data_IF_488626193880
#
_entry.id   IF_488626193880
#
_cell.length_a   1.000
_cell.length_b   1.000
_cell.length_c   1.000
_cell.angle_alpha   90.00
_cell.angle_beta   90.00
_cell.angle_gamma   90.00
#
_symmetry.space_group_name_H-M   'P 1'
#
loop_
_entity.id
_entity.type
_entity.pdbx_description
1 polymer ?
#
# COMPACT_ATOMS: atom_id res chain seq x y z
N UNK A 1 -19.18 24.73 -31.62
CA UNK A 1 -18.22 24.58 -32.28
C UNK A 1 -17.81 23.70 -31.81
N UNK A 2 -17.93 22.46 -32.29
CA UNK A 2 -16.88 21.31 -31.51
C UNK A 2 -15.41 21.21 -31.81
N UNK A 3 -14.45 20.96 -31.42
CA UNK A 3 -13.03 20.69 -31.66
C UNK A 3 -12.90 19.57 -32.27
N UNK A 4 -11.42 19.02 -32.66
CA UNK A 4 -11.30 17.74 -33.47
C UNK A 4 -11.29 17.02 -32.79
N UNK A 5 -11.64 15.70 -33.36
CA UNK A 5 -11.44 14.37 -32.97
C UNK A 5 -10.08 13.94 -32.62
N UNK A 6 -10.32 13.35 -31.26
CA UNK A 6 -9.43 12.60 -30.62
C UNK A 6 -8.69 11.27 -31.21
N UNK A 7 -8.01 10.71 -32.59
CA UNK A 7 -7.93 9.75 -32.68
C UNK A 7 -5.81 9.64 -32.79
N UNK A 8 -6.23 9.25 -30.92
CA UNK A 8 -4.53 8.53 -30.81
C UNK A 8 -4.79 7.16 -31.35
N UNK A 9 -3.76 7.00 -32.35
CA UNK A 9 -2.66 5.82 -33.08
C UNK A 9 -2.22 4.90 -31.61
N UNK A 10 -2.24 3.91 -31.50
CA UNK A 10 -2.10 3.23 -30.34
C UNK A 10 -0.38 2.68 -31.43
N UNK A 11 0.87 2.98 -30.66
CA UNK A 11 1.84 2.27 -31.34
C UNK A 11 2.21 0.96 -31.28
N UNK A 12 2.29 0.70 -32.51
CA UNK A 12 2.37 -1.09 -32.86
C UNK A 12 4.16 -1.30 -31.95
N UNK A 13 3.36 -2.41 -31.15
CA UNK A 13 4.78 -2.92 -29.92
C UNK A 13 5.47 -3.58 -30.88
N UNK A 14 6.34 -3.29 -31.46
CA UNK A 14 7.27 -4.78 -31.65
C UNK A 14 7.74 -5.37 -30.68
N UNK A 15 7.11 -6.37 -30.13
CA UNK A 15 7.64 -7.33 -29.32
C UNK A 15 8.88 -7.89 -29.15
N UNK A 16 9.36 -7.35 -28.79
CA UNK A 16 10.69 -8.27 -28.54
C UNK A 16 11.10 -9.17 -27.36
N UNK A 17 10.87 -10.56 -27.81
CA UNK A 17 10.48 -11.72 -26.80
C UNK A 17 12.07 -11.72 -25.83
N UNK A 18 12.66 -11.00 -25.95
CA UNK A 18 13.83 -11.11 -25.17
C UNK A 18 14.06 -10.93 -23.65
N UNK A 19 12.95 -10.72 -23.06
CA UNK A 19 12.34 -11.19 -21.22
C UNK A 19 11.80 -11.74 -20.62
N UNK A 20 11.45 -12.77 -21.90
CA UNK A 20 10.59 -14.31 -21.07
C UNK A 20 12.00 -15.26 -20.27
N UNK A 21 13.09 -15.14 -20.59
CA UNK A 21 13.69 -15.60 -20.19
C UNK A 21 14.41 -15.72 -18.85
N UNK A 22 14.26 -14.04 -18.02
CA UNK A 22 14.39 -14.73 -17.04
C UNK A 22 13.12 -14.85 -15.49
N UNK A 23 11.99 -14.79 -16.52
CA UNK A 23 11.14 -15.57 -15.68
C UNK A 23 11.05 -17.38 -16.18
N UNK A 24 11.57 -17.58 -16.52
CA UNK A 24 11.74 -19.50 -16.28
C UNK A 24 12.31 -19.83 -15.61
N UNK A 25 13.77 -19.30 -15.25
CA UNK A 25 14.75 -19.54 -14.23
C UNK A 25 13.84 -19.58 -12.96
N UNK A 26 13.03 -19.10 -12.35
CA UNK A 26 12.13 -18.98 -11.51
C UNK A 26 11.16 -20.10 -11.25
N UNK A 27 10.66 -20.78 -12.42
CA UNK A 27 9.95 -21.83 -12.52
C UNK A 27 10.67 -22.75 -12.86
N UNK A 28 11.95 -22.68 -12.82
CA UNK A 28 12.92 -23.89 -13.02
C UNK A 28 12.94 -24.35 -11.53
N UNK A 29 12.92 -23.99 -10.48
CA UNK A 29 12.95 -23.92 -8.97
C UNK A 29 11.65 -24.65 -8.68
N UNK A 30 10.37 -24.67 -9.36
CA UNK A 30 8.89 -25.24 -8.95
C UNK A 30 9.23 -26.97 -9.99
N UNK A 31 10.29 -27.40 -10.43
CA UNK A 31 10.12 -28.50 -10.51
C UNK A 31 9.50 -29.49 -9.23
N UNK A 32 8.78 -30.79 -9.78
CA UNK A 32 8.33 -31.42 -8.75
C UNK A 32 8.97 -31.51 -7.36
N UNK A 33 8.92 -30.64 -6.60
CA UNK A 33 9.47 -31.88 -5.19
C UNK A 33 9.27 -32.90 -4.75
N UNK A 34 9.02 -33.66 -5.78
CA UNK A 34 8.63 -35.06 -5.06
C UNK A 34 10.11 -35.57 -4.75
N UNK A 35 11.25 -35.01 -3.54
CA UNK A 35 11.81 -35.88 -3.10
C UNK A 35 11.32 -35.09 -1.28
N UNK A 36 11.20 -36.35 -0.85
CA UNK A 36 11.25 -36.97 0.92
C UNK A 36 9.80 -36.05 1.08
N UNK A 37 8.49 -37.27 0.74
CA UNK A 37 7.56 -36.72 1.78
C UNK A 37 7.96 -38.26 2.26
N UNK A 38 9.05 -38.34 3.71
CA UNK A 38 9.39 -39.64 3.86
C UNK A 38 8.52 -39.31 5.41
N UNK A 39 7.58 -38.58 6.03
CA UNK A 39 6.93 -38.53 7.05
C UNK A 39 7.83 -38.24 8.07
N UNK A 40 9.54 -37.41 7.82
CA UNK A 40 10.44 -37.20 8.90
C UNK A 40 9.47 -35.70 9.64
N UNK A 41 9.85 -35.07 10.75
CA UNK A 41 9.78 -34.08 10.93
C UNK A 41 10.39 -32.93 9.61
N UNK A 42 11.53 -33.20 9.25
CA UNK A 42 12.16 -32.11 8.02
C UNK A 42 11.70 -32.13 7.37
N UNK A 43 10.94 -33.35 6.56
CA UNK A 43 9.66 -33.59 5.21
C UNK A 43 8.92 -32.67 5.47
N UNK A 44 7.80 -32.87 6.67
CA UNK A 44 6.83 -32.31 6.89
C UNK A 44 7.37 -30.79 6.64
N UNK A 45 7.99 -30.54 8.05
CA UNK A 45 8.30 -28.57 7.56
C UNK A 45 8.73 -28.31 6.35
N UNK A 46 9.56 -28.93 5.69
CA UNK A 46 9.74 -28.49 4.54
C UNK A 46 9.11 -28.11 3.00
N UNK A 47 8.09 -29.53 3.30
CA UNK A 47 7.77 -29.97 2.07
C UNK A 47 6.04 -29.54 2.95
N UNK A 48 5.46 -31.12 3.44
CA UNK A 48 4.03 -31.09 3.67
C UNK A 48 3.56 -30.16 4.08
N UNK A 49 3.66 -29.18 4.99
CA UNK A 49 3.21 -28.28 5.67
C UNK A 49 3.44 -26.82 5.49
N UNK A 50 4.34 -26.50 4.13
CA UNK A 50 4.77 -25.71 3.18
C UNK A 50 3.85 -25.09 2.48
N UNK A 51 3.88 -23.78 1.90
CA UNK A 51 3.20 -22.89 1.50
C UNK A 51 3.97 -22.70 -0.17
N UNK A 52 3.76 -22.33 -1.01
CA UNK A 52 4.46 -21.99 -2.08
C UNK A 52 3.23 -20.98 -2.84
N UNK A 53 3.00 -19.85 -3.26
CA UNK A 53 2.40 -18.90 -3.49
C UNK A 53 3.26 -18.16 -4.93
N UNK A 54 1.96 -18.22 -5.79
CA UNK A 54 2.79 -16.96 -7.05
C UNK A 54 1.36 -16.11 -7.20
N UNK A 55 2.03 -14.70 -7.13
CA UNK A 55 1.37 -13.99 -7.53
C UNK A 55 1.63 -13.14 -9.09
N UNK A 56 1.08 -13.21 -9.76
CA UNK A 56 1.09 -12.87 -11.48
C UNK A 56 0.31 -10.96 -11.23
N UNK A 57 0.94 -10.14 -11.14
CA UNK A 57 0.38 -8.79 -11.64
C UNK A 57 0.62 -8.03 -12.88
N UNK A 58 -0.15 -7.37 -13.68
CA UNK A 58 0.14 -6.46 -14.50
C UNK A 58 -0.41 -5.28 -14.65
N UNK A 59 0.10 -3.93 -14.50
CA UNK A 59 -0.33 -2.88 -14.43
C UNK A 59 0.52 -1.80 -15.17
N UNK A 60 -1.14 -0.91 -15.78
CA UNK A 60 -0.63 -0.33 -16.30
C UNK A 60 -1.23 1.16 -15.48
N UNK A 61 0.05 2.17 -16.00
CA UNK A 61 -0.07 3.44 -15.13
C UNK A 61 0.08 4.36 -16.25
N UNK A 62 -0.80 5.56 -16.19
CA UNK A 62 -0.66 6.58 -17.06
C UNK A 62 -1.23 7.66 -16.14
N UNK A 63 -0.25 8.62 -15.49
CA UNK A 63 -0.72 10.29 -15.03
C UNK A 63 -0.11 11.13 -15.68
N UNK A 64 -0.95 12.03 -15.82
CA UNK A 64 -1.10 13.39 -17.00
C UNK A 64 -0.41 14.46 -16.26
N UNK A 65 0.71 15.17 -16.00
CA UNK A 65 0.75 16.22 -15.32
C UNK A 65 0.55 17.86 -16.03
N UNK A 66 0.29 18.60 -15.31
CA UNK A 66 0.52 20.07 -16.61
C UNK A 66 1.73 20.44 -16.92
N UNK A 67 2.15 20.95 -18.23
CA UNK A 67 3.11 21.63 -18.54
C UNK A 67 3.82 22.54 -17.54
N UNK A 68 4.87 22.92 -16.64
CA UNK A 68 6.25 21.77 -17.74
C UNK A 68 6.26 20.31 -17.27
N UNK A 69 5.70 19.92 -16.27
CA UNK A 69 6.26 18.83 -15.94
C UNK A 69 5.45 17.65 -16.91
N UNK A 70 6.45 16.51 -16.87
CA UNK A 70 5.95 15.36 -17.86
C UNK A 70 5.38 14.56 -16.81
N UNK A 71 4.50 13.81 -17.88
CA UNK A 71 3.52 12.99 -17.59
C UNK A 71 4.24 11.46 -16.90
N UNK A 72 3.82 10.77 -16.04
CA UNK A 72 4.34 9.42 -15.44
C UNK A 72 3.88 8.25 -16.01
N UNK A 73 4.05 7.27 -16.92
CA UNK A 73 4.00 6.32 -17.62
C UNK A 73 4.47 5.13 -17.21
N UNK A 74 3.56 3.96 -17.66
CA UNK A 74 4.27 2.50 -17.62
C UNK A 74 3.08 1.41 -17.79
N UNK A 75 3.55 0.19 -18.06
CA UNK A 75 2.89 -0.78 -18.19
C UNK A 75 4.34 -1.42 -18.04
N UNK A 76 3.97 -2.49 -17.00
CA UNK A 76 4.44 -3.60 -16.45
C UNK A 76 3.86 -4.61 -15.96
N UNK A 77 4.70 -6.36 -16.25
CA UNK A 77 4.57 -6.98 -15.54
C UNK A 77 5.48 -7.73 -15.02
N UNK A 78 4.93 -8.59 -13.93
CA UNK A 78 5.57 -9.10 -12.79
C UNK A 78 4.50 -9.61 -11.78
N UNK A 79 5.71 -9.40 -10.35
CA UNK A 79 4.50 -10.26 -9.42
C UNK A 79 5.97 -10.69 -8.17
N UNK A 80 5.14 -11.82 -7.68
CA UNK A 80 6.01 -12.58 -6.74
C UNK A 80 5.97 -14.23 -6.58
N UNK A 81 6.84 -14.75 -6.00
CA UNK A 81 7.10 -15.95 -5.74
C UNK A 81 7.57 -16.27 -4.22
N UNK A 82 6.21 -16.76 -3.43
CA UNK A 82 6.58 -17.00 -2.42
C UNK A 82 6.96 -18.03 -1.97
N UNK A 83 7.53 -18.65 -0.84
CA UNK A 83 7.48 -19.97 -0.33
C UNK A 83 7.80 -19.31 1.47
N UNK A 84 6.62 -20.12 2.39
CA UNK A 84 6.97 -20.49 3.56
C UNK A 84 6.51 -22.00 4.04
N UNK A 85 7.46 -22.26 5.05
CA UNK A 85 7.58 -23.49 5.47
C UNK A 85 6.93 -23.79 6.84
N UNK A 86 6.22 -25.30 6.78
CA UNK A 86 5.55 -25.22 7.98
C UNK A 86 6.57 -24.77 9.79
N UNK A 87 5.86 -25.42 10.90
CA UNK A 87 6.88 -25.05 11.79
C UNK A 87 7.18 -26.57 12.28
N UNK A 88 8.55 -26.66 12.29
CA UNK A 88 9.15 -27.36 13.29
C UNK A 88 9.16 -27.40 14.48
N UNK A 89 8.63 -28.18 15.02
CA UNK A 89 8.31 -28.58 16.71
C UNK A 89 7.17 -27.31 17.38
N UNK A 90 6.64 -27.11 16.74
CA UNK A 90 5.50 -25.71 16.67
C UNK A 90 6.19 -24.50 17.34
N UNK A 91 7.71 -24.51 16.97
CA UNK A 91 8.74 -23.47 17.57
C UNK A 91 8.99 -22.39 16.22
N UNK A 92 9.94 -23.25 15.17
CA UNK A 92 10.58 -22.71 13.96
C UNK A 92 9.55 -22.43 12.52
N UNK A 93 9.93 -21.44 11.78
CA UNK A 93 9.41 -20.66 10.33
C UNK A 93 10.25 -20.43 9.87
N UNK A 94 10.58 -20.50 8.78
CA UNK A 94 11.12 -19.44 7.61
C UNK A 94 10.07 -19.00 6.51
N UNK A 95 10.79 -17.67 5.72
CA UNK A 95 10.11 -17.44 4.27
C UNK A 95 10.62 -16.76 3.74
N UNK A 96 10.79 -17.11 2.30
CA UNK A 96 11.43 -16.26 1.16
C UNK A 96 10.40 -15.92 0.64
N UNK A 97 10.60 -14.30 -0.58
CA UNK A 97 10.10 -13.89 -1.26
C UNK A 97 10.58 -13.18 -2.67
N UNK A 98 10.64 -13.78 -3.48
CA UNK A 98 11.21 -12.99 -4.65
C UNK A 98 10.49 -12.12 -5.58
N UNK A 99 10.89 -10.69 -5.80
CA UNK A 99 9.51 -9.96 -6.34
C UNK A 99 10.54 -9.88 -7.69
N UNK A 100 9.45 -9.47 -9.01
CA UNK A 100 10.26 -8.83 -10.21
C UNK A 100 8.97 -8.00 -10.90
N UNK A 101 9.34 -7.09 -11.37
CA UNK A 101 8.59 -6.26 -12.31
C UNK A 101 9.52 -5.92 -13.78
N UNK A 102 8.95 -6.35 -14.86
CA UNK A 102 9.25 -5.78 -16.17
C UNK A 102 8.32 -5.27 -16.93
N UNK A 103 9.28 -4.39 -17.60
CA UNK A 103 8.30 -3.16 -18.44
C UNK A 103 7.83 -4.01 -19.68
N UNK A 104 6.61 -3.75 -20.32
CA UNK A 104 5.97 -4.11 -21.22
C UNK A 104 6.03 -3.06 -22.16
N UNK A 105 5.48 -1.84 -21.52
CA UNK A 105 5.62 -0.28 -22.35
C UNK A 105 6.44 0.62 -21.26
N UNK A 106 7.54 1.35 -21.59
CA UNK A 106 7.91 2.35 -20.69
C UNK A 106 8.65 3.63 -21.36
N UNK A 107 7.88 4.71 -21.58
CA UNK A 107 8.31 5.79 -22.40
C UNK A 107 10.17 6.64 -21.37
N UNK A 108 10.47 6.50 -22.23
CA UNK A 108 12.06 7.22 -21.38
C UNK A 108 11.73 8.69 -20.94
N UNK A 109 10.74 9.15 -21.61
CA UNK A 109 10.63 10.88 -21.51
C UNK A 109 9.77 11.01 -20.06
N UNK A 110 8.88 9.88 -19.63
CA UNK A 110 7.81 9.71 -18.56
C UNK A 110 8.03 8.66 -18.01
N UNK A 111 9.43 8.97 -16.73
CA UNK A 111 9.54 7.83 -15.63
C UNK A 111 8.87 8.53 -14.58
N UNK A 112 8.57 7.81 -13.37
CA UNK A 112 8.00 7.86 -12.05
C UNK A 112 6.91 7.28 -11.88
N UNK A 113 6.47 6.46 -12.52
CA UNK A 113 5.17 5.63 -12.45
C UNK A 113 5.64 4.78 -10.82
N UNK A 114 6.74 4.64 -10.22
CA UNK A 114 7.26 3.86 -9.62
C UNK A 114 6.75 2.36 -9.94
N UNK A 115 6.16 2.03 -10.88
CA UNK A 115 6.12 0.43 -11.20
C UNK A 115 7.38 -0.37 -11.67
N UNK A 116 8.65 0.61 -11.95
CA UNK A 116 9.54 0.41 -12.34
C UNK A 116 10.71 0.79 -12.09
N UNK A 117 12.39 1.08 -12.01
CA UNK A 117 13.00 1.68 -11.66
C UNK A 117 13.13 2.72 -12.12
N UNK A 118 14.17 3.98 -11.99
CA UNK A 118 13.82 5.39 -11.64
C UNK A 118 13.95 5.84 -13.30
N UNK A 119 15.04 4.79 -14.09
CA UNK A 119 15.33 4.58 -15.43
C UNK A 119 14.47 3.84 -16.59
N UNK A 120 13.28 3.52 -15.88
CA UNK A 120 12.35 2.98 -16.58
C UNK A 120 12.69 1.66 -17.03
N UNK A 121 13.51 0.68 -15.88
CA UNK A 121 14.16 -0.42 -16.30
C UNK A 121 13.27 -1.63 -15.22
N UNK A 122 13.13 -2.74 -16.09
CA UNK A 122 12.74 -3.77 -14.96
C UNK A 122 13.48 -4.40 -13.77
N UNK A 123 12.89 -4.24 -12.82
CA UNK A 123 13.74 -5.41 -11.53
C UNK A 123 13.27 -6.69 -11.04
N UNK A 124 14.35 -7.60 -10.37
CA UNK A 124 14.05 -8.48 -9.17
C UNK A 124 14.96 -8.46 -8.05
N UNK A 125 14.20 -8.69 -7.28
CA UNK A 125 14.71 -9.17 -5.77
C UNK A 125 14.59 -9.87 -4.65
N UNK A 126 15.46 -10.29 -4.01
CA UNK A 126 14.93 -10.81 -2.95
C UNK A 126 14.17 -10.26 -2.08
N UNK A 127 13.61 -9.66 -1.82
CA UNK A 127 12.40 -8.71 -1.33
C UNK A 127 12.00 -9.23 0.30
N UNK A 128 11.44 -10.85 0.78
CA UNK A 128 11.54 -10.99 2.03
C UNK A 128 12.46 -12.37 2.44
N UNK A 129 12.88 -12.20 3.17
CA UNK A 129 13.67 -13.66 3.73
C UNK A 129 13.84 -13.79 5.27
N UNK A 130 12.73 -14.57 5.90
CA UNK A 130 13.18 -13.96 7.32
C UNK A 130 13.03 -15.47 8.03
N UNK A 131 13.24 -15.27 9.30
CA UNK A 131 12.84 -16.64 10.37
C UNK A 131 11.93 -16.18 11.57
N UNK A 132 11.30 -17.13 12.18
CA UNK A 132 10.17 -16.56 12.89
C UNK A 132 10.30 -17.95 14.19
N UNK A 133 10.50 -17.49 15.40
CA UNK A 133 10.46 -18.10 16.86
C UNK A 133 8.79 -17.81 17.50
N UNK A 134 8.31 -19.30 17.71
CA UNK A 134 7.30 -18.80 18.75
C UNK A 134 7.68 -19.43 20.02
N UNK A 135 6.97 -18.36 21.02
CA UNK A 135 7.69 -18.18 22.45
C UNK A 135 6.25 -17.64 23.32
N UNK A 136 6.17 -19.00 23.34
CA UNK A 136 4.72 -19.21 23.95
C UNK A 136 3.79 -18.55 22.75
N UNK A 137 2.69 -17.53 23.20
CA UNK A 137 1.63 -17.06 22.63
C UNK A 137 2.36 -16.12 21.59
N UNK A 138 3.56 -16.14 21.68
CA UNK A 138 4.20 -14.51 20.94
C UNK A 138 5.21 -14.85 19.98
N UNK A 139 5.42 -14.87 18.86
CA UNK A 139 6.61 -14.82 17.51
C UNK A 139 7.36 -13.50 17.25
N UNK A 140 8.79 -14.13 17.72
CA UNK A 140 9.71 -13.21 17.20
C UNK A 140 9.88 -13.57 15.77
N UNK A 141 10.17 -12.70 14.85
CA UNK A 141 10.74 -12.98 13.38
C UNK A 141 11.94 -11.67 13.43
N UNK A 142 12.70 -12.17 12.62
CA UNK A 142 13.98 -11.33 12.44
C UNK A 142 14.21 -11.55 10.49
N UNK A 143 15.00 -10.63 10.07
CA UNK A 143 15.23 -10.63 8.82
C UNK A 143 14.49 -9.56 7.91
N UNK A 144 13.79 -10.20 6.41
CA UNK A 144 13.41 -9.18 5.44
C UNK A 144 12.01 -9.34 5.63
N UNK A 145 11.17 -8.92 6.19
CA UNK A 145 9.96 -9.21 6.36
C UNK A 145 8.57 -8.06 6.17
N UNK A 146 7.68 -8.47 6.24
CA UNK A 146 6.19 -7.61 5.95
C UNK A 146 6.00 -6.61 6.92
N UNK A 147 5.73 -5.19 7.38
CA UNK A 147 5.06 -4.91 7.99
C UNK A 147 4.29 -3.98 8.18
N UNK A 148 3.06 -3.93 9.03
CA UNK A 148 1.36 -4.02 8.34
C UNK A 148 1.08 -2.91 9.61
N UNK A 149 1.44 -1.49 9.97
CA UNK A 149 1.22 -0.54 10.65
C UNK A 149 0.72 0.62 10.67
N UNK A 150 -0.21 1.45 10.94
CA UNK A 150 -0.93 2.73 10.17
C UNK A 150 0.35 3.59 9.64
N UNK A 151 1.41 3.16 10.08
CA UNK A 151 1.95 4.90 9.20
C UNK A 151 3.43 3.74 8.56
N UNK A 152 3.40 2.56 8.87
CA UNK A 152 4.32 1.74 8.88
C UNK A 152 4.23 0.43 7.81
N UNK A 153 3.93 0.32 6.85
CA UNK A 153 3.13 -0.77 6.14
C UNK A 153 3.93 -0.56 4.88
N UNK A 154 2.99 -2.29 3.94
CA UNK A 154 3.62 -2.67 2.69
C UNK A 154 3.85 -1.65 1.59
N UNK A 155 2.13 -0.51 1.79
CA UNK A 155 2.64 0.19 0.53
C UNK A 155 1.82 -0.21 -0.61
N UNK A 156 1.12 -1.60 -0.57
CA UNK A 156 1.34 -2.28 -1.98
C UNK A 156 0.21 -1.32 -3.20
N UNK A 157 0.45 -0.72 -3.64
CA UNK A 157 -0.29 0.42 -4.29
C UNK A 157 0.49 0.32 -6.11
N UNK A 158 1.49 -0.41 -6.13
CA UNK A 158 2.11 -0.46 -7.17
C UNK A 158 2.09 -2.30 -7.57
N UNK A 159 3.63 -2.70 -8.20
CA UNK A 159 3.94 -3.61 -8.63
C UNK A 159 4.22 -4.55 -7.65
N UNK A 160 5.31 -4.29 -6.35
CA UNK A 160 5.63 -5.10 -5.45
C UNK A 160 5.57 -4.56 -4.49
N UNK A 161 5.40 -4.92 -3.18
CA UNK A 161 4.95 -4.07 -1.78
C UNK A 161 6.81 -3.98 -1.43
N UNK A 162 6.32 -2.76 -0.55
CA UNK A 162 8.11 -2.45 0.13
C UNK A 162 7.85 -3.21 1.40
N UNK A 163 9.40 -3.65 1.71
CA UNK A 163 9.07 -4.40 2.69
C UNK A 163 10.52 -4.20 3.79
N UNK A 164 10.68 -4.84 4.99
CA UNK A 164 11.65 -4.30 6.17
C UNK A 164 12.86 -4.74 6.85
N UNK A 165 13.68 -4.53 6.91
CA UNK A 165 14.74 -5.68 7.55
C UNK A 165 14.90 -5.16 8.73
N UNK A 166 14.83 -5.83 10.10
CA UNK A 166 14.81 -6.06 11.19
C UNK A 166 14.01 -6.58 12.34
N UNK A 167 14.20 -6.69 13.63
CA UNK A 167 13.43 -7.73 14.09
C UNK A 167 11.88 -7.30 14.79
N UNK A 168 11.34 -7.96 15.02
CA UNK A 168 9.89 -7.79 15.51
C UNK A 168 8.97 -9.19 16.82
N UNK A 169 8.47 -8.65 17.86
CA UNK A 169 8.51 -9.25 18.49
C UNK A 169 6.63 -8.70 17.86
N UNK A 170 5.54 -9.82 17.86
CA UNK A 170 4.29 -9.85 17.74
C UNK A 170 3.87 -10.91 18.96
N UNK A 171 2.42 -10.96 18.75
CA UNK A 171 1.51 -11.63 20.03
C UNK A 171 -0.06 -10.66 20.84
N UNK A 172 -0.45 -11.36 21.24
CA UNK A 172 -1.73 -10.93 22.08
C UNK A 172 -1.57 -10.96 23.29
N UNK A 173 -2.03 -9.95 24.13
CA UNK A 173 -1.97 -9.87 25.53
C UNK A 173 -3.18 -9.12 25.95
N UNK A 174 -3.66 -10.22 26.92
CA UNK A 174 -5.46 -9.52 27.29
C UNK A 174 -6.28 -8.84 26.49
N UNK A 175 -6.40 -9.46 25.44
CA UNK A 175 -7.10 -9.18 24.10
C UNK A 175 -6.75 -8.58 22.87
N UNK A 176 -5.46 -7.63 23.93
CA UNK A 176 -4.75 -6.80 22.79
C UNK A 176 -3.50 -7.24 22.35
N UNK A 177 -3.91 -7.24 20.41
CA UNK A 177 -2.93 -7.17 19.70
C UNK A 177 -1.87 -6.60 19.50
N UNK A 178 -0.31 -6.99 19.41
CA UNK A 178 0.75 -5.99 19.53
C UNK A 178 1.96 -6.21 18.68
N UNK A 179 2.58 -5.13 18.02
CA UNK A 179 3.92 -5.10 17.43
C UNK A 179 4.80 -4.39 18.55
N UNK A 180 6.42 -4.79 18.66
CA UNK A 180 7.15 -4.33 19.13
C UNK A 180 8.55 -4.46 18.07
N UNK A 181 9.40 -3.49 17.49
CA UNK A 181 10.39 -3.87 16.65
C UNK A 181 10.92 -3.22 16.34
N UNK A 182 12.31 -3.28 15.89
CA UNK A 182 13.56 -2.43 15.18
C UNK A 182 13.19 -3.07 13.93
N UNK A 183 13.25 -1.73 13.39
CA UNK A 183 13.53 -1.87 11.59
C UNK A 183 15.13 -0.71 11.43
N UNK A 184 15.47 -1.58 10.30
CA UNK A 184 17.26 -1.20 10.20
C UNK A 184 17.10 -0.21 8.76
N UNK A 185 16.09 -0.70 7.52
CA UNK A 185 16.26 -1.12 6.72
C UNK A 185 14.70 -1.00 5.74
N UNK A 186 14.75 -0.40 4.96
CA UNK A 186 13.14 -0.75 4.33
C UNK A 186 13.66 -0.90 2.67
N UNK A 187 12.65 -1.73 1.79
CA UNK A 187 12.99 -1.81 0.38
C UNK A 187 12.22 -1.33 0.09
N UNK A 188 11.76 -0.04 -1.06
CA UNK A 188 11.10 0.93 -1.12
C UNK A 188 10.48 0.05 -2.19
N UNK A 189 9.05 0.29 -2.63
CA UNK A 189 8.09 -0.47 -3.59
C UNK A 189 8.89 -0.75 -5.03
N UNK A 190 9.86 0.25 -5.77
CA UNK A 190 10.53 -0.10 -7.00
C UNK A 190 12.00 -0.02 -7.06
N UNK A 191 12.51 -0.87 -5.67
CA UNK A 191 13.99 -0.90 -5.32
C UNK A 191 14.31 -2.27 -5.26
N UNK A 192 15.81 -2.30 -5.59
CA UNK A 192 16.76 -3.72 -5.35
C UNK A 192 17.36 -3.57 -4.32
N UNK A 193 17.65 -2.50 -3.23
CA UNK A 193 18.46 -2.43 -2.56
C UNK A 193 17.46 -2.24 -1.17
N UNK A 194 17.64 -2.45 -0.07
CA UNK A 194 17.86 -2.02 0.97
C UNK A 194 17.68 -0.55 1.83
N UNK A 195 17.49 0.27 2.37
CA UNK A 195 18.14 1.65 2.58
C UNK A 195 17.90 1.88 3.94
N UNK A 196 18.18 2.38 4.74
CA UNK A 196 18.28 2.81 6.05
C UNK A 196 16.76 3.57 5.94
N UNK A 197 16.23 3.15 7.45
CA UNK A 197 14.91 4.26 7.75
C UNK A 197 14.99 5.60 7.53
N UNK A 198 16.45 6.27 8.26
CA UNK A 198 16.47 7.46 7.85
C UNK A 198 16.81 7.97 6.72
N UNK A 199 17.42 7.22 5.73
CA UNK A 199 17.43 7.67 4.18
C UNK A 199 16.24 7.99 3.49
N UNK A 200 15.74 6.83 3.48
CA UNK A 200 14.03 6.76 3.06
C UNK A 200 12.68 7.87 3.60
N UNK A 201 13.27 8.37 4.92
CA UNK A 201 12.42 9.66 5.17
C UNK A 201 13.21 10.87 4.58
N UNK A 202 14.51 11.02 3.87
CA UNK A 202 14.99 12.24 3.11
C UNK A 202 16.44 12.85 3.97
N UNK A 203 16.68 11.99 4.59
CA UNK A 203 17.55 12.62 5.82
C UNK A 203 19.44 12.34 4.91
N UNK A 204 19.80 13.13 5.47
CA UNK A 204 21.85 12.92 4.25
C UNK A 204 22.25 11.69 5.21
N UNK A 205 23.15 11.56 4.16
CA UNK A 205 23.71 9.65 4.07
C UNK A 205 24.40 9.64 5.04
N UNK A 206 25.04 10.84 5.73
CA UNK A 206 25.47 10.96 6.97
C UNK A 206 24.54 10.28 8.13
N UNK A 207 22.79 10.54 7.57
CA UNK A 207 22.45 9.88 9.24
C UNK A 207 22.02 8.39 8.48
N UNK A 208 23.18 7.49 9.67
CA UNK A 208 21.97 6.26 8.81
C UNK A 208 21.24 5.47 10.04
N UNK A 209 20.01 5.76 10.48
CA UNK A 209 19.46 5.75 11.68
C UNK A 209 18.26 4.58 10.99
N UNK A 210 18.56 3.26 12.37
CA UNK A 210 16.95 2.39 11.89
C UNK A 210 15.93 3.11 12.49
N UNK A 211 14.85 2.30 12.76
CA UNK A 211 13.48 2.79 12.93
C UNK A 211 12.76 1.58 14.50
N UNK A 212 12.49 2.69 16.00
CA UNK A 212 11.91 1.70 16.95
C UNK A 212 10.66 1.97 16.62
N UNK A 213 9.56 0.93 16.58
CA UNK A 213 8.22 0.39 16.19
C UNK A 213 7.46 0.11 17.43
N UNK A 214 6.31 0.78 17.91
CA UNK A 214 5.31 -0.07 18.64
C UNK A 214 3.84 0.39 18.00
N UNK A 215 3.35 -1.13 18.06
CA UNK A 215 1.66 -0.90 18.30
C UNK A 215 0.86 -1.91 18.32
N UNK A 216 -0.78 -1.00 18.73
CA UNK A 216 -1.42 -2.25 19.54
C UNK A 216 -2.82 -1.76 19.01
N UNK A 217 -3.02 -2.92 18.91
CA UNK A 217 -4.67 -2.80 18.45
C UNK A 217 -5.47 -3.84 19.36
N UNK A 218 -6.53 -3.23 19.80
CA UNK A 218 -7.94 -4.03 20.28
C UNK A 218 -8.84 -3.62 20.64
N UNK A 219 -10.07 -3.92 21.01
CA UNK A 219 -11.42 -4.13 21.00
C UNK A 219 -12.01 -4.09 22.48
N UNK A 220 -11.72 -2.66 23.31
CA UNK A 220 -12.19 -3.04 24.61
C UNK A 220 -13.79 -2.83 24.86
N UNK A 221 -14.84 -2.67 23.80
CA UNK A 221 -15.91 -2.89 24.00
C UNK A 221 -16.55 -3.23 22.33
N UNK A 222 -17.48 -3.95 22.50
CA UNK A 222 -17.84 -5.15 21.24
C UNK A 222 -18.10 -3.70 19.61
N UNK A 223 -17.33 -4.11 19.34
CA UNK A 223 -17.89 -3.10 17.49
C UNK A 223 -16.76 -2.22 17.76
N UNK A 224 -15.96 -1.53 18.82
CA UNK A 224 -15.06 -0.37 19.50
C UNK A 224 -13.58 -1.22 18.65
N UNK A 225 -12.88 -0.02 17.96
CA UNK A 225 -11.74 -0.93 17.87
C UNK A 225 -11.21 0.21 18.10
N UNK A 226 -9.77 0.07 18.63
CA UNK A 226 -8.79 1.14 18.97
C UNK A 226 -7.40 0.58 18.36
N UNK A 227 -6.55 1.15 17.63
CA UNK A 227 -5.06 1.37 17.58
C UNK A 227 -4.63 2.82 18.11
N UNK A 228 -3.14 2.07 18.66
CA UNK A 228 -2.49 2.85 18.93
C UNK A 228 -0.91 2.52 18.16
N UNK A 229 -0.06 3.56 17.24
CA UNK A 229 1.08 2.90 17.16
C UNK A 229 2.37 4.42 17.17
N UNK A 230 3.47 4.31 17.75
CA UNK A 230 4.75 4.64 17.35
C UNK A 230 5.74 4.47 17.08
N UNK A 231 6.46 5.24 16.34
CA UNK A 231 7.88 4.99 15.93
C UNK A 231 8.67 6.29 16.30
N UNK A 232 10.15 5.57 16.75
CA UNK A 232 10.86 7.03 16.56
C UNK A 232 12.29 6.73 15.83
N UNK A 233 12.74 7.73 14.58
CA UNK A 233 13.86 7.23 13.81
C UNK A 233 14.52 8.13 14.82
N UNK A 234 15.71 7.93 14.74
CA UNK A 234 16.75 8.80 15.86
C UNK A 234 17.23 9.65 14.97
N UNK A 235 17.54 11.71 15.22
CA UNK A 235 17.76 12.80 14.68
C UNK A 235 17.26 12.62 13.39
N UNK A 236 16.04 12.08 13.08
CA UNK A 236 15.06 12.61 12.16
C UNK A 236 13.53 12.99 12.31
N UNK A 237 13.34 11.84 12.46
CA UNK A 237 11.27 11.74 13.34
C UNK A 237 11.14 11.12 14.07
N UNK A 238 9.85 11.62 15.07
CA UNK A 238 9.14 10.93 15.72
C UNK A 238 7.51 10.69 15.09
N UNK A 239 7.03 9.65 15.00
CA UNK A 239 5.21 9.64 15.15
C UNK A 239 4.50 8.87 15.96
N UNK A 240 3.31 9.57 16.43
CA UNK A 240 2.64 8.75 16.98
C UNK A 240 1.03 9.38 16.12
N UNK A 241 0.83 7.52 16.20
CA UNK A 241 -0.70 7.36 15.80
C UNK A 241 -1.64 7.08 16.55
N UNK A 242 -3.00 7.58 16.33
CA UNK A 242 -4.32 6.72 17.46
C UNK A 242 -5.44 7.24 16.21
N UNK A 243 -6.27 5.77 16.54
CA UNK A 243 -7.46 5.85 15.70
C UNK A 243 -8.43 5.06 16.58
N UNK A 244 -9.49 5.30 16.56
CA UNK A 244 -11.16 4.97 17.00
C UNK A 244 -12.00 4.43 15.49
N UNK A 245 -12.30 3.16 15.22
CA UNK A 245 -13.55 3.04 14.57
C UNK A 245 -14.54 2.03 15.46
N UNK A 246 -15.76 2.73 15.62
CA UNK A 246 -16.78 2.38 16.22
C UNK A 246 -18.18 1.84 14.57
N UNK A 247 -18.53 0.52 14.78
CA UNK A 247 -19.68 0.25 14.10
C UNK A 247 -20.98 -0.22 14.32
N UNK A 248 -22.05 0.36 14.14
CA UNK A 248 -23.60 0.02 15.24
C UNK A 248 -24.34 -0.29 14.18
N UNK A 249 -25.77 -0.73 14.09
CA UNK A 249 -26.56 -1.43 13.47
C UNK A 249 -27.50 -0.26 13.77
N UNK A 250 -28.57 0.92 12.46
CA UNK A 250 -29.40 1.13 13.03
C UNK A 250 -31.01 0.27 12.79
N UNK A 251 -32.15 1.30 13.54
CA UNK A 251 -33.27 0.82 12.51
C UNK A 251 -33.35 0.29 11.08
N UNK A 252 -34.00 -0.61 10.77
CA UNK A 252 -33.83 -0.85 9.58
C UNK A 252 -32.57 -1.19 8.81
N UNK A 253 -31.84 -1.96 9.51
CA UNK A 253 -30.47 -2.79 8.76
C UNK A 253 -29.28 -2.12 8.42
N UNK A 254 -29.78 -0.61 8.09
CA UNK A 254 -28.93 0.09 8.18
C UNK A 254 -27.00 -0.35 9.15
N UNK A 255 -25.82 -0.17 8.54
CA UNK A 255 -24.74 -0.11 9.21
C UNK A 255 -24.44 0.77 8.91
N UNK A 256 -23.68 1.73 10.78
CA UNK A 256 -23.06 2.81 10.59
C UNK A 256 -21.69 2.90 11.34
N UNK A 257 -20.57 2.99 10.44
CA UNK A 257 -19.30 2.69 10.95
C UNK A 257 -19.13 4.80 11.36
N UNK A 258 -18.57 4.76 12.46
CA UNK A 258 -18.16 6.25 12.37
C UNK A 258 -16.33 5.72 13.03
N UNK A 259 -15.38 6.68 12.38
CA UNK A 259 -13.98 6.64 12.67
C UNK A 259 -13.59 7.81 13.18
N UNK A 260 -12.64 8.12 13.81
CA UNK A 260 -11.76 9.02 14.43
C UNK A 260 -10.09 8.65 14.01
N UNK A 261 -9.42 9.38 13.79
CA UNK A 261 -8.26 9.23 13.97
C UNK A 261 -7.02 10.53 14.34
N UNK A 262 -6.49 10.87 14.55
CA UNK A 262 -5.13 11.52 14.87
C UNK A 262 -3.53 10.95 14.77
N UNK A 263 -2.77 12.08 14.27
CA UNK A 263 -1.16 11.96 14.44
C UNK A 263 -0.74 13.06 15.24
N UNK A 264 0.83 13.32 15.78
CA UNK A 264 1.74 14.16 15.42
C UNK A 264 2.82 13.54 15.30
N UNK A 265 3.48 14.40 14.49
CA UNK A 265 4.69 14.03 14.52
C UNK A 265 5.54 15.17 15.31
N UNK A 266 6.93 15.39 14.74
CA UNK A 266 8.22 16.20 15.31
C UNK A 266 9.78 15.97 14.70
N UNK A 267 10.18 16.91 14.16
CA UNK A 267 11.80 16.27 14.27
C UNK A 267 12.14 15.99 15.06
N UNK A 268 13.58 15.15 15.94
CA UNK A 268 14.01 14.83 16.65
C UNK A 268 15.70 15.05 16.52
N UNK A 269 16.43 14.92 17.80
CA UNK A 269 17.59 15.01 17.69
C UNK A 269 18.62 16.25 16.60
N UNK A 270 19.11 15.36 15.91
CA UNK A 270 20.02 16.41 15.04
C UNK A 270 19.26 17.47 14.53
N UNK A 271 17.41 17.20 14.24
CA UNK A 271 16.75 17.60 13.51
C UNK A 271 17.19 17.53 11.38
N UNK A 272 18.15 16.14 11.42
CA UNK A 272 18.72 16.14 10.03
C UNK A 272 17.85 16.33 8.51
N UNK A 273 16.10 16.23 9.07
CA UNK A 273 15.46 16.74 7.89
C UNK A 273 14.66 17.76 8.37
N UNK A 274 15.34 18.61 8.80
CA UNK A 274 14.68 20.22 9.48
C UNK A 274 14.06 20.01 10.98
N UNK A 275 14.17 21.15 11.11
CA UNK A 275 12.85 20.90 12.47
C UNK A 275 11.73 21.59 12.14
N UNK A 276 10.45 20.51 12.51
CA UNK A 276 9.46 20.78 12.43
C UNK A 276 8.35 20.13 13.49
N UNK A 277 7.15 20.51 13.98
CA UNK A 277 5.98 19.90 14.18
C UNK A 277 4.59 19.87 13.88
N UNK A 278 3.97 18.95 14.10
CA UNK A 278 2.49 18.80 13.06
C UNK A 278 2.03 18.00 14.13
N UNK A 279 0.43 18.27 13.62
CA UNK A 279 -0.40 18.17 14.41
C UNK A 279 -1.75 17.35 13.21
N UNK A 280 -2.43 16.20 12.99
CA UNK A 280 -3.27 16.24 12.19
C UNK A 280 -4.39 15.27 12.44
N UNK A 281 -5.47 15.33 12.45
CA UNK A 281 -6.56 14.78 12.96
C UNK A 281 -8.25 14.72 11.73
N UNK A 282 -8.76 13.44 11.86
CA UNK A 282 -9.64 13.54 11.30
C UNK A 282 -11.00 12.73 12.14
N UNK A 283 -11.98 12.79 11.30
CA UNK A 283 -13.56 11.74 11.50
C UNK A 283 -13.91 11.49 10.04
N UNK A 284 -14.42 10.38 10.01
CA UNK A 284 -15.21 9.79 9.46
C UNK A 284 -16.72 9.32 9.65
N UNK A 285 -17.53 9.04 8.62
CA UNK A 285 -19.15 8.60 8.96
C UNK A 285 -18.96 7.46 7.33
N UNK A 286 -19.34 6.28 7.40
CA UNK A 286 -19.89 5.30 6.41
C UNK A 286 -21.34 4.76 7.19
N UNK A 287 -22.47 4.87 5.90
CA UNK A 287 -23.67 4.67 6.04
C UNK A 287 -24.07 3.70 5.26
N UNK A 288 -23.88 2.15 5.35
CA UNK A 288 -24.17 0.92 4.44
C UNK A 288 -25.77 0.60 4.23
N UNK A 289 -26.12 0.04 3.35
CA UNK A 289 -27.71 -0.07 3.48
C UNK A 289 -27.54 -1.24 2.01
N UNK A 290 -28.19 -1.72 1.75
CA UNK A 290 -28.91 -3.20 0.40
C UNK A 290 -27.53 -2.51 -0.52
N UNK A 291 -26.19 -2.89 -0.35
CA UNK A 291 -24.99 -2.73 -0.80
C UNK A 291 -24.05 -1.32 -1.01
N UNK A 292 -25.55 -0.32 -1.18
CA UNK A 292 -24.83 1.08 -1.20
C UNK A 292 -24.14 1.60 0.42
N UNK A 293 -22.59 2.16 0.19
CA UNK A 293 -22.10 2.79 0.82
C UNK A 293 -22.18 4.32 0.56
N UNK A 294 -22.63 4.79 1.58
CA UNK A 294 -22.23 6.49 1.55
C UNK A 294 -21.27 6.71 2.33
N UNK A 295 -19.87 7.35 2.31
CA UNK A 295 -18.88 8.07 3.01
C UNK A 295 -19.08 9.78 3.31
N UNK A 296 -18.79 9.55 4.44
CA UNK A 296 -18.04 11.57 4.66
C UNK A 296 -16.95 11.39 5.18
N UNK A 297 -15.82 12.28 4.77
CA UNK A 297 -15.10 12.79 5.45
C UNK A 297 -14.42 13.92 5.84
N UNK A 298 -13.72 13.96 6.73
CA UNK A 298 -12.89 15.69 7.37
C UNK A 298 -11.79 15.02 7.80
N UNK A 299 -10.73 16.06 7.52
CA UNK A 299 -9.33 15.67 8.09
C UNK A 299 -9.00 17.47 8.32
N UNK A 300 -7.56 17.95 8.99
CA UNK A 300 -7.45 18.99 9.46
C UNK A 300 -5.65 18.68 9.67
N UNK A 301 -4.94 19.58 9.06
CA UNK A 301 -3.50 19.73 9.02
C UNK A 301 -2.94 20.64 9.97
N UNK A 302 -2.29 20.97 10.90
CA UNK A 302 -1.57 21.52 11.47
C UNK A 302 -0.70 22.67 10.80
N UNK A 303 -0.34 24.00 11.11
CA UNK A 303 0.07 25.25 10.20
C UNK A 303 1.51 24.57 9.84
N UNK A 304 2.07 24.36 11.17
CA UNK A 304 4.14 24.15 11.39
C UNK A 304 4.25 23.53 9.91
N UNK A 305 3.76 22.32 9.82
CA UNK A 305 4.79 21.68 8.69
C UNK A 305 3.77 20.84 8.01
N UNK A 306 4.10 19.97 6.64
CA UNK A 306 3.10 19.15 6.27
C UNK A 306 3.24 18.39 7.07
N UNK A 307 2.49 17.30 6.74
CA UNK A 307 2.68 15.33 7.62
C UNK A 307 3.69 15.02 6.53
N UNK A 308 4.42 14.04 7.04
CA UNK A 308 4.97 12.88 6.45
C UNK A 308 5.04 11.44 6.43
N UNK A 309 5.01 10.89 5.25
CA UNK A 309 4.60 9.68 5.13
C UNK A 309 5.49 9.21 4.38
N UNK A 310 6.88 8.74 4.92
CA UNK A 310 7.87 8.07 4.10
C UNK A 310 7.93 6.42 3.94
N UNK A 311 7.09 5.73 5.69
CA UNK A 311 7.42 4.39 5.29
C UNK A 311 5.81 3.62 5.08
N UNK A 312 4.79 4.81 4.62
CA UNK A 312 3.86 4.15 4.63
C UNK A 312 2.57 4.50 2.99
N UNK A 313 1.68 3.40 2.71
CA UNK A 313 0.34 4.53 2.18
C UNK A 313 -0.50 5.31 2.94
N UNK A 314 -0.54 6.50 2.90
CA UNK A 314 -1.11 7.44 3.80
C UNK A 314 -2.70 6.63 3.84
N UNK A 315 -3.04 6.79 5.07
CA UNK A 315 -4.31 6.51 5.25
C UNK A 315 -5.23 7.62 5.67
N UNK A 316 -5.27 8.14 5.48
CA UNK A 316 -6.03 10.05 5.94
C UNK A 316 -7.48 9.59 5.15
N UNK A 317 -8.29 10.54 5.95
CA UNK A 317 -9.54 9.95 5.64
C UNK A 317 -10.31 10.61 4.49
N UNK A 318 -9.35 11.36 3.51
CA UNK A 318 -9.70 12.28 2.42
C UNK A 318 -8.41 11.83 1.17
N UNK A 319 -7.84 11.12 1.58
CA UNK A 319 -6.72 10.83 0.88
C UNK A 319 -7.14 10.06 -0.62
N UNK A 320 -7.02 10.33 -1.83
CA UNK A 320 -7.34 10.22 -2.90
C UNK A 320 -6.17 9.55 -3.51
N UNK A 321 -6.79 9.57 -5.00
CA UNK A 321 -5.88 8.70 -6.01
C UNK A 321 -4.46 9.15 -6.19
N UNK A 322 -4.72 10.63 -6.57
CA UNK A 322 -3.31 11.66 -6.90
C UNK A 322 -2.69 12.41 -5.48
N UNK A 323 -3.91 12.69 -4.44
CA UNK A 323 -3.18 13.61 -3.68
C UNK A 323 -4.18 13.41 -2.20
N UNK A 324 -3.33 13.34 -1.38
CA UNK A 324 -3.18 12.91 0.24
C UNK A 324 -3.99 14.11 1.16
N UNK A 325 -4.14 14.90 0.51
CA UNK A 325 -4.74 16.20 1.26
C UNK A 325 -4.41 16.23 3.00
N UNK A 326 -3.18 16.81 3.17
CA UNK A 326 -2.13 16.84 4.51
C UNK A 326 -1.12 17.66 4.47
N UNK A 327 -1.48 18.48 3.33
CA UNK A 327 -0.66 19.96 3.59
C UNK A 327 -0.76 21.28 5.01
N UNK A 328 0.21 21.26 5.54
CA UNK A 328 0.44 22.33 5.96
C UNK A 328 -0.74 23.37 5.88
N UNK A 329 -1.82 23.32 7.10
CA UNK A 329 -2.85 24.22 7.50
C UNK A 329 -4.30 23.61 7.27
N UNK A 330 -4.42 22.86 5.64
CA UNK A 330 -5.26 22.18 4.89
C UNK A 330 -6.16 21.73 5.70
N UNK A 331 -7.61 21.98 5.60
CA UNK A 331 -8.34 21.23 5.83
C UNK A 331 -8.93 21.09 4.53
N UNK A 332 -9.50 19.48 4.67
CA UNK A 332 -10.25 19.08 3.33
C UNK A 332 -11.57 18.07 4.16
N UNK A 333 -12.41 18.00 2.89
CA UNK A 333 -13.18 17.63 3.18
C UNK A 333 -14.03 16.39 1.80
N UNK A 334 -14.59 15.35 2.42
CA UNK A 334 -14.29 13.45 1.41
C UNK A 334 -16.41 13.73 1.24
N UNK A 335 -16.53 13.43 0.58
CA UNK A 335 -17.83 12.61 -0.25
C UNK A 335 -18.13 11.43 -1.15
N UNK A 336 -18.25 10.47 -0.52
CA UNK A 336 -17.82 9.16 -1.73
C UNK A 336 -19.56 7.94 -1.46
N UNK A 337 -19.29 7.52 -2.68
CA UNK A 337 -20.37 6.25 -2.68
C UNK A 337 -20.05 5.41 -3.42
N UNK A 338 -20.27 3.64 -2.88
CA UNK A 338 -19.73 2.94 -3.51
C UNK A 338 -20.78 1.85 -3.51
N UNK A 339 -20.87 0.85 -4.69
CA UNK A 339 -22.20 0.15 -4.48
C UNK A 339 -21.54 -1.23 -4.73
N UNK A 340 -21.76 -2.22 -3.93
CA UNK A 340 -21.81 -4.04 -4.48
C UNK A 340 -23.08 -4.26 -5.01
N UNK A 341 -22.66 -5.05 -6.53
CA UNK A 341 -23.55 -5.52 -7.46
C UNK A 341 -23.97 -6.66 -7.04
N UNK A 342 -23.37 -7.34 -5.88
CA UNK A 342 -24.21 -8.65 -5.50
C UNK A 342 -25.08 -8.79 -5.36
N UNK A 343 -26.45 -8.17 -4.78
CA UNK A 343 -27.56 -7.93 -4.63
C UNK A 343 -28.55 -8.11 -6.37
N UNK A 344 -27.88 -6.88 -6.98
CA UNK A 344 -27.77 -6.69 -8.36
C UNK A 344 -27.35 -8.38 -9.33
N UNK A 345 -27.24 -9.22 -8.67
CA UNK A 345 -26.57 -10.45 -9.43
C UNK A 345 -25.30 -10.70 -9.87
N UNK A 346 -24.78 -9.41 -9.92
CA UNK A 346 -23.07 -9.30 -9.97
C UNK A 346 -21.98 -9.31 -8.88
N UNK A 347 -21.85 -10.55 -8.64
CA UNK A 347 -21.29 -11.03 -6.94
C UNK A 347 -19.48 -10.58 -7.88
N UNK A 348 -18.94 -9.90 -6.52
CA UNK A 348 -17.25 -9.42 -6.81
C UNK A 348 -17.69 -8.25 -7.59
N UNK A 349 -18.40 -7.67 -8.16
CA UNK A 349 -18.49 -6.64 -8.70
C UNK A 349 -18.59 -5.23 -7.65
N UNK A 350 -17.49 -4.17 -7.50
CA UNK A 350 -17.96 -3.16 -6.55
C UNK A 350 -17.52 -1.83 -7.51
N UNK A 351 -18.51 -0.29 -7.34
CA UNK A 351 -17.89 0.38 -8.12
C UNK A 351 -17.74 1.79 -7.41
N UNK A 352 -17.36 2.38 -6.86
CA UNK A 352 -16.91 3.47 -5.88
C UNK A 352 -16.58 4.96 -6.80
N UNK A 353 -17.23 6.34 -6.20
CA UNK A 353 -16.68 7.06 -6.50
C UNK A 353 -16.58 8.30 -5.68
N UNK A 354 -15.86 9.29 -5.69
CA UNK A 354 -15.51 10.15 -4.37
C UNK A 354 -14.63 11.80 -5.33
N UNK A 355 -15.19 12.27 -4.62
CA UNK A 355 -15.33 13.80 -4.54
C UNK A 355 -14.36 14.25 -3.30
N UNK A 356 -13.07 14.71 -2.89
CA UNK A 356 -12.36 15.64 -1.84
C UNK A 356 -11.86 16.91 -2.78
N UNK A 357 -12.16 17.99 -1.38
CA UNK A 357 -11.58 19.25 -1.68
C UNK A 357 -10.89 19.68 -0.32
N UNK A 358 -9.46 19.97 -0.71
CA UNK A 358 -8.71 20.30 0.04
C UNK A 358 -8.51 22.10 0.08
N UNK A 359 -8.54 22.95 1.40
CA UNK A 359 -8.73 24.33 1.13
C UNK A 359 -7.38 24.52 2.68
N UNK A 360 -7.48 25.81 2.38
CA UNK A 360 -6.41 26.64 3.40
C UNK A 360 -5.13 26.15 3.50
N UNK A 361 -4.40 25.04 2.92
CA UNK A 361 -3.13 24.82 2.47
C UNK A 361 -1.77 25.80 2.33
N UNK A 362 -0.73 25.99 3.30
CA UNK A 362 0.26 27.38 2.81
C UNK A 362 1.24 26.12 2.54
N UNK A 363 2.07 27.11 2.12
CA UNK A 363 3.42 26.63 2.74
C UNK A 363 4.00 27.13 4.22
N UNK A 364 4.43 26.11 4.86
CA UNK A 364 4.97 26.02 6.32
C UNK A 364 6.24 26.96 6.48
N UNK A 365 6.96 27.27 5.30
CA UNK A 365 8.29 28.11 5.67
C UNK A 365 8.01 29.65 5.08
N UNK A 366 6.84 29.58 3.81
CA UNK A 366 6.97 31.07 3.62
C UNK A 366 5.57 32.06 4.12
N UNK A 367 4.83 30.34 4.63
CA UNK A 367 3.44 31.55 5.17
C UNK A 367 1.81 31.36 4.04
N UNK A 368 2.67 31.67 2.54
CA UNK A 368 2.00 31.87 1.52
C UNK A 368 0.84 30.47 0.92
N UNK A 369 -0.40 31.38 1.09
CA UNK A 369 -1.54 30.21 0.52
C UNK A 369 -0.77 29.38 -0.75
N UNK A 370 -1.25 28.17 -0.23
CA UNK A 370 -1.38 27.39 -1.79
C UNK A 370 -2.67 26.85 -1.97
N UNK A 371 -2.57 26.32 -4.04
CA UNK A 371 -4.05 26.69 -4.36
C UNK A 371 -5.01 25.19 -3.79
N UNK A 372 -6.09 25.80 -3.68
CA UNK A 372 -7.41 24.72 -3.20
C UNK A 372 -7.55 24.40 -4.26
N UNK A 373 -7.41 22.82 -3.85
CA UNK A 373 -8.18 21.43 -5.06
C UNK A 373 -8.78 20.62 -4.42
N UNK A 374 -9.48 20.45 -5.87
CA UNK A 374 -10.81 19.04 -6.00
C UNK A 374 -10.00 18.01 -6.48
N UNK A 375 -10.51 16.85 -5.90
CA UNK A 375 -10.15 15.65 -6.83
C UNK A 375 -11.63 14.75 -6.87
N UNK A 376 -10.94 14.34 -7.92
CA UNK A 376 -12.73 13.27 -8.53
C UNK A 376 -12.08 11.68 -8.54
N UNK A 377 -12.68 10.68 -8.22
CA UNK A 377 -12.03 9.84 -8.46
C UNK A 377 -13.08 8.42 -8.57
N UNK A 378 -12.83 7.65 -9.61
CA UNK A 378 -13.56 6.35 -9.61
C UNK A 378 -12.94 4.92 -9.68
N UNK A 379 -13.29 4.51 -9.04
CA UNK A 379 -12.88 3.02 -9.33
C UNK A 379 -13.95 2.02 -9.39
N UNK A 380 -13.33 1.00 -10.20
CA UNK A 380 -13.79 -0.39 -10.72
C UNK A 380 -13.33 -1.71 -10.58
N UNK A 381 -14.13 -2.36 -9.62
CA UNK A 381 -13.11 -3.77 -9.11
C UNK A 381 -14.08 -4.86 -9.67
N UNK A 382 -13.65 -5.70 -9.84
CA UNK A 382 -14.35 -7.39 -10.64
C UNK A 382 -13.12 -8.56 -10.20
N UNK A 383 -13.85 -8.98 -8.81
CA UNK A 383 -13.16 -10.30 -8.44
C UNK A 383 -14.35 -11.46 -9.04
N UNK A 384 -13.88 -12.42 -9.51
CA UNK A 384 -14.27 -13.29 -10.03
C UNK A 384 -14.69 -14.60 -8.96
N UNK A 385 -15.86 -13.89 -8.37
CA UNK A 385 -16.20 -14.47 -7.01
C UNK A 385 -17.39 -15.65 -7.19
N UNK A 386 -18.04 -15.82 -8.41
CA UNK A 386 -19.33 -16.85 -8.62
C UNK A 386 -18.25 -18.52 -9.22
N UNK A 387 -19.00 -18.92 -8.43
CA UNK A 387 -18.28 -20.16 -8.75
C UNK A 387 -18.62 -21.00 -10.03
N UNK A 388 -19.78 -20.64 -10.60
CA UNK A 388 -19.72 -20.33 -12.06
C UNK A 388 -18.97 -19.89 -13.09
N UNK A 389 -17.80 -19.08 -12.91
CA UNK A 389 -16.77 -18.94 -13.54
C UNK A 389 -16.19 -20.19 -13.55
N UNK A 390 -15.43 -20.73 -14.93
CA UNK A 390 -14.38 -21.79 -14.92
C UNK A 390 -13.23 -21.65 -13.60
N UNK A 391 -12.88 -22.60 -13.31
CA UNK A 391 -11.68 -22.45 -11.87
C UNK A 391 -10.26 -21.38 -12.39
N UNK A 392 -10.13 -21.59 -13.86
CA UNK A 392 -8.78 -20.53 -13.95
C UNK A 392 -9.24 -19.30 -14.33
N UNK A 393 -10.68 -18.98 -14.28
CA UNK A 393 -10.76 -17.56 -14.18
C UNK A 393 -11.16 -16.84 -12.75
N UNK A 394 -11.34 -17.37 -11.45
CA UNK A 394 -11.84 -17.18 -10.24
C UNK A 394 -10.79 -16.81 -9.31
N UNK A 395 -9.38 -16.68 -9.29
CA UNK A 395 -8.47 -16.34 -8.91
C UNK A 395 -8.21 -14.61 -9.70
N UNK A 396 -8.57 -14.47 -10.81
CA UNK A 396 -8.51 -13.50 -11.61
C UNK A 396 -9.11 -12.38 -10.88
N UNK A 397 -8.51 -10.80 -10.29
CA UNK A 397 -8.90 -9.43 -10.13
C UNK A 397 -8.49 -8.18 -10.87
N UNK A 398 -9.54 -7.66 -11.43
CA UNK A 398 -9.41 -6.80 -12.18
C UNK A 398 -9.52 -5.30 -11.59
N UNK A 399 -8.98 -3.98 -11.46
CA UNK A 399 -9.27 -3.21 -10.82
C UNK A 399 -8.93 -2.33 -11.98
N UNK A 400 -10.15 -1.00 -12.18
CA UNK A 400 -9.78 0.18 -13.02
C UNK A 400 -10.14 1.15 -12.42
N UNK A 401 -9.10 1.99 -12.17
CA UNK A 401 -9.47 3.52 -11.39
C UNK A 401 -9.28 4.34 -12.38
N UNK A 402 -9.56 5.90 -12.29
CA UNK A 402 -9.08 6.81 -12.67
C UNK A 402 -9.41 8.22 -12.29
N UNK A 403 -8.49 8.89 -11.96
CA UNK A 403 -8.76 10.16 -11.24
C UNK A 403 -8.54 11.36 -11.68
N UNK A 404 -9.57 12.52 -11.13
CA UNK A 404 -8.81 14.01 -11.80
C UNK A 404 -8.76 15.01 -10.39
N UNK A 405 -7.42 15.58 -10.72
CA UNK A 405 -7.21 16.67 -9.16
C UNK A 405 -6.71 18.00 -10.38
N UNK A 406 -8.22 19.06 -9.51
CA UNK A 406 -8.42 20.20 -10.58
C UNK A 406 -8.05 21.60 -9.10
N UNK A 407 -6.97 21.61 -8.96
CA UNK A 407 -6.72 23.27 -8.48
C UNK A 407 -7.13 24.26 -9.11
N UNK A 408 -7.31 25.32 -7.98
CA UNK A 408 -7.87 26.58 -8.51
C UNK A 408 -7.28 27.23 -9.19
N UNK A 409 -5.65 27.12 -9.64
CA UNK A 409 -4.79 27.95 -10.53
C UNK A 409 -4.02 26.91 -10.69
N UNK A 410 -3.45 26.77 -12.20
CA UNK A 410 -2.62 25.80 -12.67
C UNK A 410 -3.14 25.10 -13.34
N UNK A 411 -2.67 24.01 -14.11
CA UNK A 411 -3.39 22.77 -14.86
C UNK A 411 -3.89 21.81 -13.75
N UNK A 412 -4.52 20.93 -14.93
CA UNK A 412 -5.25 19.61 -13.89
C UNK A 412 -4.37 18.35 -14.39
N UNK A 413 -4.29 17.77 -13.30
CA UNK A 413 -3.46 16.45 -13.22
C UNK A 413 -4.60 15.05 -13.16
N UNK A 414 -4.35 14.16 -13.99
CA UNK A 414 -4.97 12.85 -14.71
C UNK A 414 -4.15 12.18 -14.22
N UNK A 415 -5.05 10.69 -13.53
CA UNK A 415 -4.31 9.50 -13.36
C UNK A 415 -5.47 8.57 -13.96
N UNK A 416 -5.26 7.12 -14.42
CA UNK A 416 -5.52 6.33 -15.43
C UNK A 416 -4.61 5.13 -14.55
N UNK A 417 -5.51 4.16 -14.41
CA UNK A 417 -4.58 3.00 -13.87
C UNK A 417 -5.79 1.51 -14.46
N UNK A 418 -5.00 0.48 -14.75
CA UNK A 418 -5.76 -0.79 -15.12
C UNK A 418 -4.97 -2.11 -14.02
N UNK A 419 -5.43 -2.44 -13.28
CA UNK A 419 -4.50 -3.63 -12.54
C UNK A 419 -5.22 -4.75 -12.54
N UNK A 420 -4.77 -5.97 -13.02
CA UNK A 420 -4.76 -6.96 -13.30
C UNK A 420 -3.95 -7.53 -12.59
N UNK A 421 -4.33 -8.73 -11.40
CA UNK A 421 -3.44 -10.02 -10.14
C UNK A 421 -4.62 -11.46 -10.35
N UNK A 422 -3.38 -12.17 -10.63
CA UNK A 422 -4.19 -13.23 -10.52
C UNK A 422 -3.34 -14.35 -9.41
N UNK A 423 -3.48 -14.44 -8.16
CA UNK A 423 -2.85 -15.34 -7.56
C UNK A 423 -3.06 -16.86 -7.76
N UNK A 424 -1.97 -17.48 -7.49
CA UNK A 424 -2.26 -18.69 -7.71
C UNK A 424 -1.16 -19.89 -6.26
N UNK A 425 -2.14 -20.37 -5.69
CA UNK A 425 -1.63 -21.25 -4.99
C UNK A 425 -1.25 -22.66 -5.39
N UNK A 426 -0.10 -22.56 -5.18
CA UNK A 426 1.12 -23.93 -6.04
C UNK A 426 0.89 -25.03 -4.85
N UNK A 427 0.52 -24.79 -3.38
CA UNK A 427 0.78 -25.39 -2.62
C UNK A 427 0.39 -24.84 -1.26
#
# INVERSE_FOLDING_TARGET
>A
MLGPSFQRSFPRASLRLTAVVTGAALLALAGPARAADDGSALGNWLVRDSQVGLQLRTYFFDKLNPPPTSANQAWALGGWLDYRSGWLGDALSFGLTGYTSQPLWAPADAPGSKLLTDDQGGYSVLGQAWVALKLFDQTLTGGRFEVNQPEVNLQDNRMTPQTFQGGALTGTLAGVNYFAGYLSDIKQRNATTFISMADAAGAPASVDSGMWLVGFKGEPVKDLVLRLSSYHVPDVLNSTYADASWVTKLSGGQQLRLGAQTIYQSSTGSNSIGDFSVGYGGVKADLSSGGLTGTLGYTQTGRNSNLRSPYSSWAGYTSMLIKDFYAAGQKAFLIGAAYDFKAAGLPGLTLGANIATGRDAINPTTGAAVANATEYDIDLNYRFTDTSWPKWVQPLWIRVRAGVLVPTSGGNTENYRIILNYPIDLK
#
